data_IF_251368362363
#
_entry.id   IF_251368362363
#
_cell.length_a   1.000
_cell.length_b   1.000
_cell.length_c   1.000
_cell.angle_alpha   90.00
_cell.angle_beta   90.00
_cell.angle_gamma   90.00
#
_symmetry.space_group_name_H-M   'P 1'
#
loop_
_entity.id
_entity.type
_entity.pdbx_description
1 polymer ?
#
# COMPACT_ATOMS: atom_id res chain seq x y z
N UNK A 1 3.72 -2.66 -16.69
CA UNK A 1 4.09 -1.58 -16.49
C UNK A 1 5.46 -0.94 -16.62
N UNK A 2 5.42 0.31 -16.78
CA UNK A 2 6.73 1.19 -16.58
C UNK A 2 7.19 1.46 -15.19
N UNK A 3 8.46 1.65 -14.44
CA UNK A 3 8.59 1.73 -13.38
C UNK A 3 8.45 3.58 -13.22
N UNK A 4 8.75 4.05 -11.72
CA UNK A 4 8.73 5.13 -11.88
C UNK A 4 9.86 5.90 -12.60
N UNK A 5 10.59 5.25 -12.93
CA UNK A 5 12.36 6.01 -13.54
C UNK A 5 11.95 5.83 -15.00
N UNK A 6 10.82 5.47 -16.02
CA UNK A 6 10.73 4.85 -17.17
C UNK A 6 9.65 5.71 -17.84
N UNK A 7 9.26 6.54 -17.40
CA UNK A 7 7.79 7.63 -17.32
C UNK A 7 8.02 8.66 -16.76
N UNK A 8 7.57 9.43 -17.46
CA UNK A 8 6.69 11.10 -17.08
C UNK A 8 5.33 10.37 -16.43
N UNK A 9 4.94 11.67 -15.74
CA UNK A 9 3.70 11.67 -14.77
C UNK A 9 4.06 12.72 -13.74
N UNK A 10 2.99 12.48 -12.39
CA UNK A 10 3.16 13.19 -11.08
C UNK A 10 3.04 11.86 -9.89
N UNK A 11 3.49 11.99 -9.00
CA UNK A 11 3.31 11.77 -7.65
C UNK A 11 2.48 12.79 -7.21
N UNK A 12 1.95 12.36 -5.50
CA UNK A 12 1.24 12.84 -4.41
C UNK A 12 2.23 12.09 -3.22
N UNK A 13 2.70 13.15 -2.82
CA UNK A 13 3.27 12.19 -1.25
C UNK A 13 2.11 12.63 -0.07
N UNK A 14 2.74 11.95 1.00
CA UNK A 14 1.84 12.14 2.25
C UNK A 14 2.27 13.54 3.19
N UNK A 15 2.44 14.67 2.54
CA UNK A 15 2.52 16.15 3.06
C UNK A 15 1.59 16.50 1.61
N UNK A 16 0.81 15.69 1.27
CA UNK A 16 -0.42 16.20 -0.18
C UNK A 16 0.48 17.73 -1.12
N UNK A 17 1.75 16.90 -1.39
CA UNK A 17 2.34 17.90 -2.32
C UNK A 17 2.94 16.89 -3.44
N UNK A 18 1.94 18.12 -4.62
CA UNK A 18 1.81 16.61 -5.95
C UNK A 18 3.29 17.19 -6.60
N UNK A 19 3.74 16.63 -7.26
CA UNK A 19 5.26 16.73 -8.03
C UNK A 19 5.38 15.98 -9.48
N UNK A 20 6.15 16.72 -10.09
CA UNK A 20 6.44 16.06 -11.53
C UNK A 20 7.29 15.09 -11.38
N UNK A 21 6.99 13.56 -12.07
CA UNK A 21 7.78 12.76 -12.32
C UNK A 21 8.37 12.55 -13.86
N UNK A 22 9.55 12.53 -14.22
CA UNK A 22 10.43 12.33 -15.36
C UNK A 22 11.36 11.49 -15.74
N UNK A 23 10.72 10.74 -16.68
CA UNK A 23 11.34 9.96 -17.03
C UNK A 23 12.84 9.87 -17.38
N UNK A 24 13.94 8.81 -16.51
CA UNK A 24 14.85 8.93 -16.60
C UNK A 24 16.03 8.26 -17.59
N UNK A 25 15.06 6.86 -17.67
CA UNK A 25 15.97 5.83 -18.24
C UNK A 25 14.34 5.31 -19.62
N UNK A 26 14.67 4.83 -20.59
CA UNK A 26 13.83 3.96 -21.84
C UNK A 26 13.29 3.13 -20.65
N UNK A 27 11.86 2.92 -21.02
CA UNK A 27 11.09 1.75 -20.72
C UNK A 27 12.27 0.17 -21.20
N UNK A 28 11.61 -0.78 -20.50
CA UNK A 28 12.67 -2.15 -20.69
C UNK A 28 11.80 -3.04 -21.89
N UNK A 29 12.16 -3.59 -22.73
CA UNK A 29 11.58 -4.83 -23.85
C UNK A 29 10.24 -3.61 -24.04
N UNK A 30 9.18 -4.43 -24.04
CA UNK A 30 7.65 -4.21 -24.58
C UNK A 30 6.73 -3.40 -23.29
N UNK A 31 7.13 -2.93 -22.56
CA UNK A 31 6.44 -2.21 -21.22
C UNK A 31 6.17 -1.22 -21.52
N UNK A 32 4.56 -0.70 -21.29
CA UNK A 32 3.89 0.41 -21.65
C UNK A 32 3.23 1.30 -20.43
N UNK A 33 3.41 2.72 -20.35
CA UNK A 33 2.57 3.05 -18.98
C UNK A 33 0.96 2.65 -18.90
N UNK A 34 0.75 2.76 -17.27
CA UNK A 34 -0.23 2.05 -16.68
C UNK A 34 -1.57 2.55 -17.58
N UNK A 35 -1.61 4.07 -17.19
CA UNK A 35 -2.57 5.12 -18.20
C UNK A 35 -3.09 4.66 -19.71
N UNK A 36 -1.52 4.05 -20.35
CA UNK A 36 -1.98 3.61 -21.71
C UNK A 36 -2.56 2.02 -21.78
N UNK A 37 -2.25 1.16 -20.91
CA UNK A 37 -2.39 0.18 -20.51
C UNK A 37 -4.26 0.17 -20.32
N UNK A 38 -4.42 0.63 -19.32
CA UNK A 38 -5.48 1.19 -18.92
C UNK A 38 -6.78 1.58 -19.93
N UNK A 39 -6.07 2.49 -20.55
CA UNK A 39 -7.03 3.23 -21.84
C UNK A 39 -7.27 2.09 -22.72
N UNK A 40 -6.13 1.09 -22.86
CA UNK A 40 -6.77 -0.25 -24.03
C UNK A 40 -7.79 -1.20 -23.20
N UNK A 41 -7.70 -1.31 -22.34
CA UNK A 41 -8.81 -1.73 -21.62
C UNK A 41 -10.33 -1.08 -21.79
N UNK A 42 -10.11 0.01 -21.24
CA UNK A 42 -11.56 0.48 -21.09
C UNK A 42 -12.20 0.59 -22.74
N UNK A 43 -11.09 1.33 -23.70
CA UNK A 43 -12.07 0.76 -24.80
C UNK A 43 -12.26 -0.35 -25.36
N UNK A 44 -11.40 -1.40 -25.13
CA UNK A 44 -12.00 -2.83 -25.31
C UNK A 44 -13.20 -3.62 -24.89
N UNK A 45 -13.84 -2.57 -23.79
CA UNK A 45 -14.81 -3.16 -23.20
C UNK A 45 -15.79 -2.08 -23.73
N UNK A 46 -15.93 -1.04 -24.32
CA UNK A 46 -16.77 -0.25 -24.72
C UNK A 46 -16.56 1.23 -23.94
N UNK A 47 -16.11 1.08 -23.03
CA UNK A 47 -15.87 2.96 -22.55
C UNK A 47 -14.58 3.52 -23.49
N UNK A 48 -15.13 4.41 -24.14
CA UNK A 48 -14.46 5.23 -25.13
C UNK A 48 -13.56 6.22 -24.52
N UNK A 49 -12.21 6.22 -24.77
CA UNK A 49 -11.25 7.31 -23.79
C UNK A 49 -9.94 7.31 -24.84
N UNK A 50 -9.66 8.81 -24.82
CA UNK A 50 -8.55 9.04 -25.98
C UNK A 50 -7.71 9.89 -24.89
N UNK A 51 -6.58 9.21 -24.66
CA UNK A 51 -5.04 10.39 -24.30
C UNK A 51 -4.53 10.38 -25.27
N UNK A 52 -3.45 11.01 -25.16
CA UNK A 52 -1.74 11.18 -26.27
C UNK A 52 -1.82 11.20 -24.96
N UNK A 53 -1.17 11.85 -24.11
CA UNK A 53 -0.19 11.81 -22.96
C UNK A 53 -0.70 11.83 -21.88
N UNK A 54 0.11 11.64 -20.52
CA UNK A 54 -0.01 10.99 -19.57
C UNK A 54 -0.68 12.52 -18.71
N UNK A 55 -0.33 13.84 -19.29
CA UNK A 55 -0.99 15.43 -18.95
C UNK A 55 -2.13 15.22 -19.10
N UNK A 56 -2.55 14.63 -20.58
CA UNK A 56 -4.09 14.81 -20.56
C UNK A 56 -4.88 14.26 -19.29
N UNK A 57 -4.83 12.96 -19.26
CA UNK A 57 -5.54 12.09 -18.04
C UNK A 57 -4.50 12.77 -16.29
N UNK A 58 -3.95 13.71 -16.37
CA UNK A 58 -4.08 14.32 -15.14
C UNK A 58 -4.69 15.58 -15.43
N UNK A 59 -5.29 16.24 -16.71
CA UNK A 59 -6.27 17.74 -16.94
C UNK A 59 -7.14 16.92 -16.81
N UNK A 60 -7.72 16.00 -17.11
CA UNK A 60 -9.35 14.97 -16.74
C UNK A 60 -9.13 14.63 -15.54
N UNK A 61 -8.56 14.36 -14.47
CA UNK A 61 -8.86 13.94 -13.16
C UNK A 61 -8.44 15.39 -12.59
N UNK A 62 -7.73 16.80 -12.81
CA UNK A 62 -8.14 17.95 -11.95
C UNK A 62 -9.20 18.79 -12.31
N UNK A 63 -10.24 18.22 -13.74
CA UNK A 63 -11.41 18.70 -14.00
C UNK A 63 -12.36 18.63 -13.25
N UNK A 64 -11.78 17.29 -12.88
CA UNK A 64 -13.54 16.95 -11.40
C UNK A 64 -13.17 16.85 -10.52
N UNK A 65 -11.97 16.95 -9.78
CA UNK A 65 -11.48 17.33 -8.42
C UNK A 65 -10.61 18.86 -8.33
N UNK A 66 -12.03 19.40 -7.47
CA UNK A 66 -11.93 20.85 -7.12
C UNK A 66 -10.46 21.15 -6.07
N UNK A 67 -9.59 20.09 -5.32
CA UNK A 67 -8.98 20.29 -5.00
C UNK A 67 -7.77 20.00 -5.53
N UNK A 68 -7.40 19.44 -6.86
CA UNK A 68 -6.40 20.12 -7.89
C UNK A 68 -6.49 20.93 -8.86
N UNK A 69 -7.72 21.63 -9.21
CA UNK A 69 -8.26 22.09 -10.39
C UNK A 69 -7.07 23.79 -10.56
N UNK A 70 -6.65 23.67 -9.84
CA UNK A 70 -5.41 25.06 -10.34
C UNK A 70 -4.14 23.92 -9.95
N UNK A 71 -3.79 23.11 -10.18
CA UNK A 71 -2.66 22.55 -10.20
C UNK A 71 -2.22 22.19 -11.77
N UNK A 72 -1.62 22.73 -12.33
CA UNK A 72 -1.05 22.40 -14.28
C UNK A 72 0.12 22.26 -13.52
N UNK A 73 0.35 21.37 -14.52
CA UNK A 73 2.38 20.93 -15.25
C UNK A 73 3.09 22.00 -15.56
N UNK A 74 3.21 23.11 -15.35
CA UNK A 74 3.54 23.77 -15.75
C UNK A 74 4.05 24.57 -14.85
N UNK A 75 3.04 24.98 -13.17
CA UNK A 75 2.91 24.97 -11.80
C UNK A 75 4.19 23.99 -11.05
N UNK A 76 4.06 22.64 -11.60
CA UNK A 76 4.82 21.77 -11.37
C UNK A 76 6.51 21.69 -11.45
N UNK A 77 6.72 22.46 -12.31
CA UNK A 77 8.10 22.63 -13.07
C UNK A 77 8.92 22.80 -11.51
N UNK A 78 8.64 23.49 -10.52
CA UNK A 78 9.63 23.26 -9.50
C UNK A 78 9.44 22.60 -8.42
N UNK A 79 9.56 22.81 -7.01
CA UNK A 79 9.29 22.13 -5.87
C UNK A 79 7.76 21.72 -5.74
N UNK A 80 6.62 21.69 -6.83
CA UNK A 80 5.59 21.26 -6.59
C UNK A 80 4.67 21.76 -5.94
N UNK A 81 2.95 21.67 -5.94
CA UNK A 81 2.38 22.13 -5.08
C UNK A 81 1.04 21.03 -3.96
N UNK A 82 1.32 21.81 -3.06
CA UNK A 82 0.35 21.54 -1.86
C UNK A 82 -1.05 21.36 -2.17
N UNK A 83 -1.62 20.26 -2.65
CA UNK A 83 -3.16 20.56 -2.42
C UNK A 83 -3.68 20.39 -1.41
N UNK A 84 -4.77 21.40 -0.91
CA UNK A 84 -5.95 21.99 -2.07
C UNK A 84 -5.35 23.07 -2.80
N UNK A 85 -5.11 23.21 -4.08
CA UNK A 85 -5.10 24.42 -5.00
C UNK A 85 -6.41 24.71 -5.46
N UNK A 86 -7.57 25.24 -5.21
CA UNK A 86 -8.75 25.34 -6.39
C UNK A 86 -8.86 26.08 -7.80
N UNK A 87 -7.37 26.73 -8.15
CA UNK A 87 -7.53 27.66 -8.55
C UNK A 87 -6.03 28.30 -9.09
N UNK A 88 -5.42 28.31 -10.57
CA UNK A 88 -4.45 28.13 -11.09
C UNK A 88 -3.15 29.63 -10.29
N UNK A 89 -4.23 30.78 -9.94
CA UNK A 89 -3.06 31.79 -8.87
C UNK A 89 -3.40 31.36 -7.25
N UNK A 90 -3.48 29.94 -6.87
CA UNK A 90 -3.82 29.68 -5.56
C UNK A 90 -2.78 29.10 -5.36
N UNK A 91 -1.35 29.68 -4.62
CA UNK A 91 -0.46 29.12 -3.82
C UNK A 91 -0.03 27.77 -3.73
N UNK A 92 -1.63 26.91 -3.56
CA UNK A 92 -0.95 25.76 -2.45
C UNK A 92 -1.73 26.10 -0.98
N UNK A 93 -2.50 24.61 -0.38
CA UNK A 93 -1.91 24.83 1.13
C UNK A 93 -1.37 24.15 1.89
N UNK A 94 -0.46 24.20 2.58
CA UNK A 94 0.93 24.06 3.20
C UNK A 94 0.38 23.18 4.33
N UNK A 95 -0.73 23.65 5.03
CA UNK A 95 -1.51 23.42 6.24
C UNK A 95 -2.96 23.65 6.31
N UNK A 96 -3.27 22.05 6.32
CA UNK A 96 -4.95 21.95 6.42
C UNK A 96 -5.46 22.60 7.79
N UNK A 97 -6.66 23.16 7.56
CA UNK A 97 -7.76 23.63 8.78
C UNK A 97 -7.19 24.83 10.10
N UNK A 98 -6.11 25.84 9.59
CA UNK A 98 -5.49 26.59 9.81
C UNK A 98 -6.81 27.61 10.89
N UNK A 99 -7.36 27.83 10.45
CA UNK A 99 -8.66 28.82 10.94
C UNK A 99 -9.75 28.02 11.17
N UNK A 100 -10.59 27.05 10.57
CA UNK A 100 -11.58 26.50 10.30
C UNK A 100 -11.58 25.03 9.57
N UNK A 101 -11.99 23.79 9.94
CA UNK A 101 -12.56 22.66 8.99
C UNK A 101 -13.43 23.14 8.27
N UNK A 102 -13.20 23.06 6.91
CA UNK A 102 -13.94 23.54 5.63
C UNK A 102 -14.71 22.69 5.36
N UNK A 103 -15.97 23.12 5.03
CA UNK A 103 -17.17 22.36 5.25
C UNK A 103 -18.24 21.80 6.09
N UNK A 104 -17.32 21.91 7.12
CA UNK A 104 -18.12 21.31 8.75
C UNK A 104 -18.98 22.52 9.41
N UNK A 105 -19.86 22.32 10.11
CA UNK A 105 -21.09 23.20 10.80
C UNK A 105 -19.89 23.96 11.88
N UNK A 106 -20.34 25.16 11.77
CA UNK A 106 -20.01 26.38 12.11
C UNK A 106 -18.35 26.16 12.03
N UNK A 107 -17.65 25.86 11.28
CA UNK A 107 -15.92 25.86 11.11
C UNK A 107 -15.28 24.45 12.26
N UNK A 108 -15.87 23.45 12.77
CA UNK A 108 -15.32 23.00 14.23
C UNK A 108 -15.54 21.71 13.45
N UNK A 109 -14.25 20.63 14.07
CA UNK A 109 -14.35 19.52 13.69
C UNK A 109 -15.75 18.49 14.09
N UNK A 110 -16.35 17.85 13.80
CA UNK A 110 -16.79 16.63 14.59
C UNK A 110 -16.32 15.91 15.51
N UNK A 111 -16.20 15.78 16.59
CA UNK A 111 -15.98 14.87 16.91
C UNK A 111 -17.28 13.90 17.96
N UNK A 112 -16.42 12.60 17.33
CA UNK A 112 -17.38 11.41 17.82
C UNK A 112 -16.51 10.39 19.21
N UNK A 113 -17.78 10.50 19.45
CA UNK A 113 -17.89 8.37 20.75
C UNK A 113 -17.69 7.51 19.54
N UNK A 114 -15.73 6.51 19.92
CA UNK A 114 -16.05 6.00 19.15
C UNK A 114 -15.85 4.57 20.03
N UNK A 115 -16.42 3.82 19.84
CA UNK A 115 -16.55 2.29 21.44
C UNK A 115 -15.48 1.19 20.55
N UNK A 116 -14.39 0.73 21.81
CA UNK A 116 -14.03 -0.30 20.71
C UNK A 116 -14.84 -1.33 20.13
N UNK A 117 -14.25 -2.08 19.41
CA UNK A 117 -14.71 -3.58 18.59
C UNK A 117 -13.90 -4.38 18.97
N UNK A 118 -14.17 -5.74 19.19
CA UNK A 118 -13.21 -6.94 19.54
C UNK A 118 -13.03 -7.29 17.62
N UNK A 119 -11.70 -7.24 16.61
CA UNK A 119 -11.57 -7.95 15.59
C UNK A 119 -12.79 -9.57 15.65
N UNK A 120 -12.72 -9.48 13.92
CA UNK A 120 -14.26 -10.32 13.49
C UNK A 120 -13.44 -11.94 13.51
N UNK A 121 -12.36 -12.10 14.62
CA UNK A 121 -11.89 -13.27 14.49
C UNK A 121 -10.84 -12.92 15.84
N UNK A 122 -11.22 -13.65 17.12
CA UNK A 122 -10.22 -13.90 18.18
C UNK A 122 -9.68 -14.86 18.69
N UNK A 123 -8.41 -15.25 19.23
CA UNK A 123 -7.58 -15.85 19.91
C UNK A 123 -8.16 -16.86 20.68
N UNK A 124 -8.38 -18.40 20.35
CA UNK A 124 -8.86 -19.34 21.50
C UNK A 124 -8.23 -20.42 21.72
N UNK A 125 -8.79 -21.70 22.26
CA UNK A 125 -7.78 -22.98 22.57
C UNK A 125 -6.67 -23.54 21.58
N UNK A 126 -7.37 -23.70 20.70
CA UNK A 126 -7.23 -24.31 19.78
C UNK A 126 -6.10 -23.42 18.60
N UNK A 127 -6.58 -21.97 18.59
CA UNK A 127 -5.29 -21.02 17.79
C UNK A 127 -5.03 -20.02 18.83
N UNK A 128 -3.96 -20.19 19.48
CA UNK A 128 -3.68 -19.47 20.91
C UNK A 128 -2.99 -18.20 20.44
N UNK A 129 -2.42 -18.43 18.86
CA UNK A 129 -1.57 -16.98 18.51
C UNK A 129 -2.12 -16.01 17.47
N UNK A 130 -2.35 -14.73 17.56
CA UNK A 130 -2.24 -13.55 16.77
C UNK A 130 -1.25 -13.44 15.65
N UNK A 131 -1.70 -13.80 14.26
CA UNK A 131 -1.16 -13.46 13.06
C UNK A 131 -0.85 -12.58 12.56
N UNK A 132 0.43 -11.99 12.44
CA UNK A 132 -0.23 -10.20 11.97
C UNK A 132 1.00 -10.09 10.37
N UNK A 133 0.62 -9.97 9.84
CA UNK A 133 1.19 -9.87 8.03
C UNK A 133 1.27 -8.44 7.82
N UNK A 134 2.85 -8.41 6.97
CA UNK A 134 3.08 -6.79 6.75
C UNK A 134 4.07 -6.95 6.11
N UNK A 135 4.83 -5.22 5.42
CA UNK A 135 5.91 -5.46 4.19
C UNK A 135 7.11 -5.34 5.18
N UNK A 136 7.86 -5.72 3.99
CA UNK A 136 9.94 -5.35 4.45
C UNK A 136 9.90 -4.50 3.89
N UNK A 137 11.12 -4.05 4.37
CA UNK A 137 11.92 -2.64 3.65
C UNK A 137 12.76 -3.46 2.26
N UNK A 138 12.65 -4.31 2.04
CA UNK A 138 13.25 -5.19 0.70
C UNK A 138 12.04 -5.16 -0.26
N UNK A 139 11.03 -5.13 -0.02
CA UNK A 139 10.11 -5.94 -1.21
C UNK A 139 8.50 -4.61 -1.07
N UNK A 140 8.47 -4.72 -2.43
CA UNK A 140 6.57 -3.39 -2.33
C UNK A 140 6.06 -4.89 -2.13
N UNK A 141 4.86 -4.52 -1.75
CA UNK A 141 3.64 -5.26 -1.64
C UNK A 141 3.65 -6.87 -1.94
N UNK A 142 3.55 -6.93 -3.17
CA UNK A 142 3.35 -8.24 -3.94
C UNK A 142 4.94 -8.73 -4.38
N UNK A 143 5.95 -8.17 -4.49
CA UNK A 143 6.95 -8.46 -4.60
C UNK A 143 7.69 -8.29 -6.11
N UNK A 144 6.54 -8.26 -6.98
CA UNK A 144 6.45 -8.71 -8.71
C UNK A 144 7.76 -7.37 -9.06
N UNK A 145 7.85 -6.42 -8.74
CA UNK A 145 9.13 -5.56 -8.94
C UNK A 145 10.17 -5.63 -8.25
N UNK A 146 10.31 -5.74 -6.85
CA UNK A 146 12.05 -5.71 -6.17
C UNK A 146 12.52 -7.15 -6.52
N UNK A 147 11.47 -8.14 -6.24
CA UNK A 147 12.15 -9.30 -6.41
C UNK A 147 12.71 -10.06 -8.04
N UNK A 148 12.70 -8.69 -9.23
CA UNK A 148 13.48 -8.91 -10.06
C UNK A 148 14.76 -7.57 -10.26
N UNK A 149 14.69 -7.61 -8.74
CA UNK A 149 15.99 -6.39 -8.80
C UNK A 149 17.11 -7.62 -7.88
N UNK A 150 17.71 -7.95 -8.51
CA UNK A 150 18.90 -8.76 -8.28
C UNK A 150 19.59 -8.75 -6.68
N UNK A 151 19.90 -7.20 -6.33
CA UNK A 151 20.36 -6.97 -5.20
C UNK A 151 19.21 -6.96 -3.92
N UNK A 152 18.29 -6.72 -4.46
CA UNK A 152 17.15 -6.60 -3.20
C UNK A 152 16.25 -8.17 -2.88
N UNK A 153 16.29 -8.80 -4.31
CA UNK A 153 16.10 -10.26 -3.97
C UNK A 153 17.17 -11.53 -3.03
N UNK A 154 18.45 -10.65 -3.34
CA UNK A 154 19.54 -11.26 -2.54
C UNK A 154 19.52 -11.02 -1.11
N UNK A 155 19.12 -9.94 -0.91
CA UNK A 155 18.96 -9.23 0.89
C UNK A 155 17.84 -10.12 1.68
N UNK A 156 16.67 -10.65 0.82
CA UNK A 156 15.19 -10.61 1.42
C UNK A 156 14.68 -11.92 0.17
N UNK A 157 15.35 -12.98 0.13
CA UNK A 157 14.89 -13.95 -0.66
C UNK A 157 13.77 -14.65 -0.21
N UNK A 158 14.12 -14.84 0.56
CA UNK A 158 12.32 -15.97 1.10
C UNK A 158 11.53 -14.95 2.53
N UNK A 159 10.78 -15.73 2.74
CA UNK A 159 9.43 -15.28 3.66
C UNK A 159 9.92 -15.88 4.98
N UNK A 160 9.96 -15.49 6.30
CA UNK A 160 9.82 -16.23 7.27
C UNK A 160 8.83 -16.12 8.10
N UNK A 161 8.74 -16.38 9.48
CA UNK A 161 7.64 -16.04 10.81
C UNK A 161 8.36 -16.04 11.65
N UNK A 162 8.40 -14.47 12.26
CA UNK A 162 8.77 -13.78 13.39
C UNK A 162 8.29 -14.47 14.87
N UNK A 163 8.81 -15.39 15.76
CA UNK A 163 8.24 -16.05 16.79
C UNK A 163 9.25 -15.40 17.86
N UNK A 164 8.41 -14.99 19.47
CA UNK A 164 9.40 -14.62 20.22
C UNK A 164 9.99 -15.92 20.80
N UNK A 165 11.31 -15.98 21.38
CA UNK A 165 11.60 -16.86 21.76
C UNK A 165 11.31 -17.80 23.07
N UNK A 166 10.26 -17.09 23.84
CA UNK A 166 9.51 -17.86 24.77
C UNK A 166 8.49 -18.69 24.27
N UNK A 167 7.64 -18.08 23.45
CA UNK A 167 6.93 -18.51 22.40
C UNK A 167 7.68 -20.38 21.46
N UNK A 168 9.19 -19.71 21.08
CA UNK A 168 9.99 -20.55 19.93
C UNK A 168 9.91 -22.27 21.09
N UNK A 169 10.54 -21.86 22.42
CA UNK A 169 10.63 -23.00 23.73
C UNK A 169 9.35 -23.00 23.70
N UNK A 170 8.44 -22.93 24.05
CA UNK A 170 6.79 -23.59 24.39
C UNK A 170 6.40 -24.60 23.26
N UNK A 171 6.97 -24.27 22.15
CA UNK A 171 6.21 -24.99 21.27
C UNK A 171 7.62 -25.57 20.26
N UNK A 172 8.76 -26.11 20.89
CA UNK A 172 9.83 -26.86 20.23
C UNK A 172 10.16 -26.34 18.85
N UNK A 173 10.58 -24.93 18.69
CA UNK A 173 10.90 -24.18 17.83
C UNK A 173 12.25 -23.72 17.30
N UNK A 174 13.15 -24.16 17.05
CA UNK A 174 14.38 -23.48 16.79
C UNK A 174 14.22 -22.41 15.69
N UNK A 175 15.79 -21.93 15.49
CA UNK A 175 15.74 -20.75 14.66
C UNK A 175 16.28 -21.10 13.38
N UNK A 176 15.79 -20.26 12.06
CA UNK A 176 15.94 -21.27 10.87
C UNK A 176 15.13 -22.78 10.91
N UNK A 177 14.29 -23.52 11.15
CA UNK A 177 13.68 -24.33 11.20
C UNK A 177 12.26 -24.08 10.16
N UNK A 178 12.23 -25.08 9.23
CA UNK A 178 10.95 -25.02 8.61
C UNK A 178 9.58 -25.30 9.83
N UNK A 179 8.96 -24.44 9.86
CA UNK A 179 7.71 -24.95 10.47
C UNK A 179 6.19 -24.80 9.26
N UNK A 180 5.14 -25.47 10.03
CA UNK A 180 4.11 -25.36 9.57
C UNK A 180 2.87 -24.23 9.74
N UNK A 181 2.93 -23.07 9.68
CA UNK A 181 2.03 -21.81 10.16
C UNK A 181 0.46 -22.74 9.61
N UNK A 182 -0.29 -22.61 10.46
CA UNK A 182 -1.90 -22.91 9.99
C UNK A 182 -2.84 -22.44 10.78
N UNK A 183 -4.20 -22.21 10.10
CA UNK A 183 -5.13 -21.14 10.54
C UNK A 183 -6.42 -22.42 10.43
N UNK A 184 -7.65 -21.82 10.70
CA UNK A 184 -8.77 -21.98 9.94
C UNK A 184 -9.04 -22.52 8.70
N UNK A 185 -8.11 -21.78 8.00
CA UNK A 185 -8.47 -21.53 6.11
C UNK A 185 -7.03 -22.23 5.42
N UNK A 186 -6.34 -22.83 6.22
CA UNK A 186 -5.13 -23.23 5.64
C UNK A 186 -4.06 -23.36 6.48
N UNK A 187 -2.83 -23.87 5.51
CA UNK A 187 -1.75 -23.40 5.85
C UNK A 187 -0.38 -23.71 4.79
N UNK A 188 0.71 -23.10 5.66
CA UNK A 188 2.26 -22.12 5.28
C UNK A 188 2.97 -22.77 5.36
N UNK A 189 4.27 -23.45 4.75
CA UNK A 189 5.58 -23.46 5.53
C UNK A 189 6.48 -22.85 5.09
N UNK A 190 6.92 -22.34 5.80
CA UNK A 190 8.03 -21.19 6.17
C UNK A 190 8.88 -21.26 7.34
N UNK A 191 10.27 -21.00 7.43
CA UNK A 191 11.21 -20.76 7.97
C UNK A 191 11.25 -19.96 9.47
N UNK A 192 11.30 -20.34 10.63
CA UNK A 192 11.59 -19.89 11.73
C UNK A 192 12.01 -19.09 11.71
N UNK A 193 12.21 -17.53 12.69
CA UNK A 193 13.25 -16.82 12.59
C UNK A 193 12.93 -16.71 14.25
N UNK A 194 13.44 -16.38 15.09
CA UNK A 194 13.76 -16.62 16.67
C UNK A 194 14.45 -15.65 16.66
N UNK A 195 12.83 -14.34 17.80
CA UNK A 195 13.68 -13.44 17.71
C UNK A 195 12.68 -12.67 19.46
N UNK A 196 13.44 -11.92 19.84
CA UNK A 196 13.35 -10.71 21.23
C UNK A 196 12.34 -9.51 20.96
N UNK A 197 12.12 -9.28 20.14
CA UNK A 197 11.44 -8.05 19.75
C UNK A 197 10.07 -7.70 19.42
N UNK A 198 9.77 -8.78 18.95
CA UNK A 198 7.73 -9.68 18.83
C UNK A 198 7.24 -10.10 20.10
N UNK A 199 6.20 -9.52 20.27
CA UNK A 199 5.45 -9.83 21.67
C UNK A 199 5.34 -11.30 21.77
N UNK A 200 5.42 -12.03 22.90
CA UNK A 200 4.82 -13.07 23.26
C UNK A 200 3.43 -13.42 22.50
N UNK A 201 3.08 -14.16 22.00
CA UNK A 201 1.41 -14.98 21.95
C UNK A 201 1.35 -14.05 20.31
N UNK A 202 2.40 -13.52 19.23
CA UNK A 202 2.19 -13.13 18.34
C UNK A 202 3.33 -12.80 17.54
N UNK A 203 2.63 -13.73 16.29
CA UNK A 203 3.67 -13.78 14.80
C UNK A 203 3.33 -13.04 13.87
N UNK A 204 4.52 -12.85 13.09
CA UNK A 204 4.84 -12.03 11.99
C UNK A 204 5.56 -12.87 10.59
N UNK A 205 4.39 -11.98 10.14
CA UNK A 205 5.18 -12.97 8.34
C UNK A 205 4.80 -11.71 7.41
N UNK A 206 5.66 -11.72 6.59
CA UNK A 206 5.79 -11.06 5.20
C UNK A 206 5.00 -11.59 4.53
N UNK A 207 4.31 -10.71 3.30
CA UNK A 207 2.91 -11.00 2.19
C UNK A 207 3.56 -11.13 0.79
N UNK A 208 5.31 -10.35 0.95
CA UNK A 208 5.89 -10.28 -0.40
C UNK A 208 5.77 -11.46 -1.09
N UNK A 209 5.65 -13.37 -0.83
CA UNK A 209 6.59 -14.11 -1.26
C UNK A 209 4.92 -15.22 -2.09
N UNK A 210 5.65 -15.37 -3.17
CA UNK A 210 4.40 -16.45 -3.71
C UNK A 210 4.49 -17.76 -3.36
N UNK A 211 5.61 -18.33 -2.90
CA UNK A 211 6.42 -19.47 -2.09
C UNK A 211 5.52 -20.07 -0.82
N UNK A 212 5.58 -19.10 0.07
CA UNK A 212 4.91 -18.69 1.57
C UNK A 212 3.62 -17.93 1.79
N UNK A 213 2.69 -17.66 0.42
CA UNK A 213 1.52 -17.27 0.51
C UNK A 213 0.70 -16.76 2.14
N UNK A 214 1.12 -15.66 2.95
CA UNK A 214 0.04 -15.68 3.96
C UNK A 214 -0.91 -15.28 3.73
N UNK A 215 -1.41 -14.65 2.50
CA UNK A 215 -3.09 -14.96 2.14
C UNK A 215 -3.87 -16.37 2.28
N UNK A 216 -3.20 -18.07 2.49
CA UNK A 216 -3.39 -18.81 3.16
C UNK A 216 -4.20 -19.03 4.09
N UNK A 217 -3.23 -18.12 4.85
CA UNK A 217 -3.90 -18.64 6.52
C UNK A 217 -4.62 -17.21 6.69
N UNK A 218 -4.74 -16.35 6.37
CA UNK A 218 -5.49 -15.02 7.20
C UNK A 218 -6.80 -15.07 6.68
N UNK A 219 -7.95 -13.89 7.76
CA UNK A 219 -9.33 -14.35 8.01
C UNK A 219 -9.85 -13.47 6.53
N UNK A 220 -11.13 -13.82 5.92
CA UNK A 220 -12.12 -13.42 4.81
C UNK A 220 -12.48 -11.92 5.75
N UNK A 221 -12.64 -11.41 6.81
CA UNK A 221 -13.58 -10.59 7.22
C UNK A 221 -13.75 -9.47 6.86
N UNK A 222 -14.28 -8.48 6.58
CA UNK A 222 -14.63 -7.32 6.33
C UNK A 222 -14.94 -6.25 6.85
N UNK A 223 -14.32 -4.96 7.50
CA UNK A 223 -14.93 -3.99 7.58
C UNK A 223 -16.48 -3.76 6.77
N UNK A 224 -18.02 -3.74 7.98
CA UNK A 224 -19.06 -3.49 7.25
C UNK A 224 -19.36 -2.45 6.32
N UNK A 225 -18.71 -1.11 6.78
CA UNK A 225 -18.80 0.18 5.92
C UNK A 225 -17.87 0.25 4.77
N UNK A 226 -16.68 0.06 5.04
CA UNK A 226 -15.58 0.67 3.95
C UNK A 226 -15.17 -0.81 3.08
N UNK A 227 -15.77 -1.74 3.61
CA UNK A 227 -15.13 -3.58 3.04
C UNK A 227 -13.44 -3.63 3.52
N UNK A 228 -12.69 -2.71 3.91
CA UNK A 228 -11.34 -2.97 4.26
C UNK A 228 -11.42 -4.26 4.91
N UNK A 229 -10.52 -5.23 4.43
CA UNK A 229 -10.01 -6.69 4.76
C UNK A 229 -9.32 -6.58 6.26
N UNK A 230 -10.22 -7.41 7.03
CA UNK A 230 -9.05 -7.56 8.21
C UNK A 230 -7.98 -8.59 8.24
N UNK A 231 -6.84 -8.11 8.02
CA UNK A 231 -5.65 -9.37 8.09
C UNK A 231 -4.88 -9.96 9.30
N UNK A 232 -5.79 -10.03 10.16
CA UNK A 232 -5.39 -11.13 11.23
C UNK A 232 -5.65 -12.51 11.46
#
# INVERSE_FOLDING_TARGET
SNAFAEKDGTFSNTERRVQRVRQAVPPKGECRDDWWTLMQVMNRIGYECHYETVEDVFNEMRGITPQYAGITYAKLEGDGIQWPCPTEDHPGTAILHINEFAGMPEGKAALEAIEHREPAEVVDEEYPIWLTTGATIWHWPSGSMTRRCEQLDKDCPTAWLEINVKDAEKYGVKDGEPVILYSRRGEVEVAARVMTDIKEGVFFMPFHFTEARANLVTNTAYDPVSKTPEFK
#
